data_IF_315836179837
#
_entry.id   IF_315836179837
#
_cell.length_a   1.000
_cell.length_b   1.000
_cell.length_c   1.000
_cell.angle_alpha   90.00
_cell.angle_beta   90.00
_cell.angle_gamma   90.00
#
_symmetry.space_group_name_H-M   'P 1'
#
loop_
_entity.id
_entity.type
_entity.pdbx_description
1 polymer ?
#
# COMPACT_ATOMS: atom_id res chain seq x y z
N UNK A 1 5.71 -31.90 7.79
CA UNK A 1 5.86 -30.14 7.68
C UNK A 1 6.68 -30.01 7.24
N UNK A 2 8.27 -30.85 7.53
CA UNK A 2 9.25 -30.68 6.43
C UNK A 2 9.10 -30.04 5.35
N UNK A 3 8.99 -31.22 4.45
CA UNK A 3 8.44 -31.21 2.78
C UNK A 3 7.30 -29.63 2.51
N UNK A 4 6.71 -29.41 3.10
CA UNK A 4 5.50 -28.43 2.85
C UNK A 4 6.46 -27.08 3.32
N UNK A 5 7.75 -27.06 4.20
CA UNK A 5 7.94 -25.56 4.51
C UNK A 5 9.50 -25.55 3.40
N UNK A 6 9.73 -26.57 3.08
CA UNK A 6 11.08 -26.70 2.02
C UNK A 6 10.30 -26.67 0.04
N UNK A 7 9.24 -27.11 0.08
CA UNK A 7 8.89 -26.91 -1.03
C UNK A 7 7.56 -25.61 -0.75
N UNK A 8 6.16 -25.85 -0.79
CA UNK A 8 5.17 -25.21 -0.90
C UNK A 8 5.72 -23.76 0.07
N UNK A 9 6.03 -23.68 0.65
CA UNK A 9 6.24 -22.39 1.68
C UNK A 9 7.74 -21.74 1.71
N UNK A 10 8.88 -22.55 0.57
CA UNK A 10 9.97 -22.02 0.30
C UNK A 10 10.29 -20.53 0.22
N UNK A 11 9.26 -20.14 -0.16
CA UNK A 11 9.39 -18.87 -0.90
C UNK A 11 9.22 -17.48 0.47
N UNK A 12 8.26 -18.42 1.36
CA UNK A 12 7.87 -17.42 2.34
C UNK A 12 8.29 -17.61 3.79
N UNK A 13 9.43 -18.90 3.59
CA UNK A 13 10.49 -19.26 4.61
C UNK A 13 12.29 -18.20 4.39
N UNK A 14 12.38 -17.60 3.60
CA UNK A 14 13.39 -16.73 2.82
C UNK A 14 13.56 -15.83 4.12
N UNK A 15 14.90 -15.19 3.70
CA UNK A 15 15.50 -14.33 5.10
C UNK A 15 14.99 -12.61 4.61
N UNK A 16 14.45 -12.68 3.17
CA UNK A 16 13.52 -11.66 3.13
C UNK A 16 12.22 -11.83 2.63
N UNK A 17 11.43 -11.29 2.60
CA UNK A 17 10.13 -11.47 1.92
C UNK A 17 9.78 -11.02 0.10
N UNK A 18 10.75 -10.85 -0.18
CA UNK A 18 10.89 -10.65 -1.53
C UNK A 18 10.01 -11.37 -2.85
N UNK A 19 10.31 -13.03 -2.26
CA UNK A 19 10.28 -14.10 -3.03
C UNK A 19 8.59 -13.63 -3.26
N UNK A 20 8.37 -14.30 -1.57
CA UNK A 20 6.54 -13.83 -1.12
C UNK A 20 5.89 -12.81 -1.70
N UNK A 21 6.34 -11.71 -1.95
CA UNK A 21 6.00 -10.60 -2.73
C UNK A 21 4.94 -10.25 -3.98
N UNK A 22 7.17 -10.96 -4.72
CA UNK A 22 6.69 -10.75 -6.14
C UNK A 22 5.86 -12.25 -6.41
N UNK A 23 5.57 -13.47 -5.38
CA UNK A 23 4.22 -14.36 -5.95
C UNK A 23 2.94 -13.99 -6.03
N UNK A 24 2.73 -13.00 -4.46
CA UNK A 24 1.48 -12.16 -4.64
C UNK A 24 1.48 -11.70 -5.91
N UNK A 25 2.33 -10.97 -6.39
CA UNK A 25 1.76 -9.90 -7.70
C UNK A 25 1.11 -10.86 -9.09
N UNK A 26 1.69 -12.15 -8.71
CA UNK A 26 0.45 -12.97 -9.90
C UNK A 26 -1.08 -12.75 -9.79
N UNK A 27 -1.71 -12.44 -8.63
CA UNK A 27 -2.69 -12.17 -9.10
C UNK A 27 -2.73 -11.16 -9.81
N UNK A 28 -2.35 -10.21 -10.07
CA UNK A 28 -2.65 -9.13 -10.74
C UNK A 28 -3.24 -9.51 -12.29
N UNK A 29 -1.75 -10.14 -13.33
CA UNK A 29 -2.16 -10.51 -14.19
C UNK A 29 -3.57 -11.70 -14.24
N UNK A 30 -3.51 -12.28 -13.87
CA UNK A 30 -4.86 -13.20 -13.79
C UNK A 30 -6.16 -12.22 -13.67
N UNK A 31 -6.50 -11.25 -12.63
CA UNK A 31 -7.43 -10.75 -12.46
C UNK A 31 -7.75 -9.45 -14.07
N UNK A 32 -6.51 -9.03 -14.42
CA UNK A 32 -6.67 -8.25 -15.41
C UNK A 32 -6.77 -9.53 -16.69
N UNK A 33 -6.50 -10.06 -17.26
CA UNK A 33 -6.89 -11.30 -17.89
C UNK A 33 -8.54 -11.30 -17.99
N UNK A 34 -8.97 -11.61 -16.88
CA UNK A 34 -10.60 -11.88 -16.68
C UNK A 34 -11.27 -11.00 -16.50
N UNK A 35 -10.69 -9.58 -16.05
CA UNK A 35 -11.93 -8.46 -15.51
C UNK A 35 -10.65 -7.52 -15.64
N UNK A 36 -10.28 -6.52 -16.62
CA UNK A 36 -9.48 -5.28 -16.75
C UNK A 36 -10.08 -3.90 -15.84
N UNK A 37 -11.20 -4.16 -15.95
CA UNK A 37 -11.90 -3.21 -15.24
C UNK A 37 -11.76 -2.92 -14.08
N UNK A 38 -11.57 -4.35 -13.26
CA UNK A 38 -11.96 -4.38 -11.79
C UNK A 38 -9.91 -4.45 -11.64
N UNK A 39 -9.57 -4.71 -12.13
CA UNK A 39 -7.82 -4.64 -12.33
C UNK A 39 -7.48 -3.37 -12.45
N UNK A 40 -7.87 -2.55 -12.83
CA UNK A 40 -7.44 -1.23 -13.18
C UNK A 40 -8.19 0.02 -12.12
N UNK A 41 -9.58 -0.38 -11.69
CA UNK A 41 -9.95 -0.33 -9.74
C UNK A 41 -9.40 -0.05 -9.06
N UNK A 42 -8.41 -1.73 -8.67
CA UNK A 42 -7.74 -2.25 -7.92
C UNK A 42 -6.08 -0.94 -8.13
N UNK A 43 -5.85 -0.76 -9.19
CA UNK A 43 -4.91 -0.16 -9.28
C UNK A 43 -4.95 1.26 -9.23
N UNK A 44 -6.01 1.70 -9.18
CA UNK A 44 -6.56 3.42 -9.04
C UNK A 44 -6.17 3.61 -7.29
N UNK A 45 -7.16 2.60 -6.51
CA UNK A 45 -7.29 2.26 -5.57
C UNK A 45 -5.70 2.62 -4.61
N UNK A 46 -4.35 1.66 -5.54
CA UNK A 46 -3.26 1.74 -4.39
C UNK A 46 -3.70 0.48 -3.48
N UNK A 47 -4.23 -0.49 -3.57
CA UNK A 47 -4.12 -1.15 -2.24
C UNK A 47 -3.03 -2.31 -2.47
N UNK A 48 -2.52 -2.57 -3.76
CA UNK A 48 -1.48 -3.40 -3.54
C UNK A 48 -1.45 -5.13 -3.01
N UNK A 49 -1.00 -5.80 -2.97
CA UNK A 49 -1.32 -7.17 -2.85
C UNK A 49 -0.81 -7.77 -1.72
N UNK A 50 -0.69 -7.00 -0.45
CA UNK A 50 -0.51 -7.59 0.81
C UNK A 50 -1.50 -7.59 1.84
N UNK A 51 -2.77 -7.46 1.45
CA UNK A 51 -3.72 -7.40 1.64
C UNK A 51 -3.77 -9.34 1.55
N UNK A 52 -3.23 -9.84 0.50
CA UNK A 52 -3.72 -11.45 0.36
C UNK A 52 -2.55 -12.15 0.80
N UNK A 53 -1.26 -11.35 1.49
CA UNK A 53 -0.14 -11.40 2.34
C UNK A 53 -0.29 -13.01 3.52
N UNK A 54 -0.85 -12.37 4.41
CA UNK A 54 -1.70 -13.64 5.48
C UNK A 54 -2.74 -15.00 5.24
N UNK A 55 -3.29 -14.63 4.10
CA UNK A 55 -3.69 -15.83 3.03
C UNK A 55 -3.18 -16.68 2.25
N UNK A 56 -2.24 -16.41 1.85
CA UNK A 56 -0.95 -16.79 1.38
C UNK A 56 -0.20 -17.72 2.15
N UNK A 57 0.45 -16.90 3.30
CA UNK A 57 1.24 -17.71 4.19
C UNK A 57 0.58 -18.75 4.97
N UNK A 58 -0.82 -18.65 5.16
CA UNK A 58 -1.42 -19.74 6.18
C UNK A 58 -2.50 -20.74 5.40
N UNK A 59 -2.48 -20.80 4.30
CA UNK A 59 -3.26 -20.90 3.11
C UNK A 59 -4.89 -20.70 4.20
N UNK A 60 -5.18 -19.54 3.94
CA UNK A 60 -6.44 -19.41 5.00
C UNK A 60 -6.89 -19.42 6.14
N UNK A 61 -6.19 -20.28 6.81
CA UNK A 61 -6.42 -20.84 8.21
C UNK A 61 -6.67 -19.73 9.07
N UNK A 62 -6.70 -19.01 8.97
CA UNK A 62 -6.74 -17.13 10.19
C UNK A 62 -7.52 -16.69 9.79
N UNK A 63 -8.03 -16.84 7.97
CA UNK A 63 -8.93 -16.00 7.50
C UNK A 63 -10.49 -16.31 7.35
N UNK A 64 -10.55 -17.72 7.50
CA UNK A 64 -11.67 -18.19 7.33
C UNK A 64 -12.49 -18.56 8.97
N UNK A 65 -13.37 -18.54 9.53
CA UNK A 65 -13.96 -19.07 10.23
C UNK A 65 -14.50 -20.62 10.42
N UNK A 66 -14.65 -20.84 9.08
CA UNK A 66 -15.43 -22.33 9.05
C UNK A 66 -14.16 -23.31 8.59
N UNK A 67 -13.41 -24.27 9.74
CA UNK A 67 -12.68 -25.66 10.12
C UNK A 67 -12.67 -26.17 9.16
N UNK A 68 -14.23 -26.62 8.40
CA UNK A 68 -14.33 -27.71 7.29
C UNK A 68 -13.74 -27.22 6.02
N UNK A 69 -14.02 -25.86 5.19
CA UNK A 69 -13.43 -24.80 4.49
C UNK A 69 -11.87 -24.62 4.57
N UNK A 70 -11.58 -24.73 5.40
CA UNK A 70 -9.96 -24.65 5.92
C UNK A 70 -9.22 -25.66 5.42
N UNK A 71 -9.65 -26.68 6.53
CA UNK A 71 -9.22 -28.44 5.87
C UNK A 71 -9.47 -28.53 4.08
N UNK A 72 -10.80 -28.20 3.64
CA UNK A 72 -10.98 -28.87 2.13
C UNK A 72 -10.07 -27.88 1.48
N UNK A 73 -9.64 -26.63 1.38
CA UNK A 73 -8.35 -25.91 1.32
C UNK A 73 -7.10 -26.48 0.84
N UNK A 74 -7.06 -26.96 2.22
CA UNK A 74 -5.70 -27.48 2.55
C UNK A 74 -5.79 -29.01 1.70
N UNK A 75 -6.29 -29.96 1.38
CA UNK A 75 -7.09 -31.25 0.97
C UNK A 75 -6.55 -30.41 -0.90
N UNK A 76 -7.22 -29.36 -0.75
CA UNK A 76 -6.67 -29.00 -2.51
C UNK A 76 -5.59 -29.05 -2.85
N UNK A 77 -4.97 -27.87 -2.05
CA UNK A 77 -3.52 -27.76 -2.35
C UNK A 77 -2.75 -28.50 -2.18
N UNK A 78 -2.55 -29.39 -1.17
CA UNK A 78 -2.20 -30.74 -0.98
C UNK A 78 -1.59 -31.53 -2.24
N UNK A 79 -3.26 -31.66 -3.18
CA UNK A 79 -3.44 -32.37 -4.04
C UNK A 79 -3.07 -31.59 -5.48
N UNK A 80 -2.52 -30.18 -5.74
CA UNK A 80 -2.56 -29.05 -6.68
C UNK A 80 -1.01 -29.45 -6.91
N UNK A 81 -0.47 -28.27 -7.93
CA UNK A 81 0.45 -27.44 -7.72
C UNK A 81 0.99 -26.46 -7.23
N UNK A 82 2.45 -26.15 -6.51
CA UNK A 82 2.49 -25.12 -5.70
C UNK A 82 2.15 -23.56 -5.88
N UNK A 83 1.64 -23.21 -7.09
CA UNK A 83 0.94 -21.80 -7.10
C UNK A 83 -0.67 -22.02 -6.51
N UNK A 84 -1.25 -22.84 -6.61
CA UNK A 84 -2.38 -23.02 -6.87
C UNK A 84 -3.11 -21.46 -5.56
N UNK A 85 -2.51 -22.01 -4.54
CA UNK A 85 -3.26 -20.42 -3.27
C UNK A 85 -3.13 -19.26 -3.96
N UNK A 86 -2.33 -18.53 -5.21
CA UNK A 86 -2.24 -17.38 -5.65
C UNK A 86 -3.74 -17.25 -6.43
N UNK A 87 -3.90 -18.40 -7.78
CA UNK A 87 -5.02 -19.15 -8.56
C UNK A 87 -6.55 -18.97 -7.90
N UNK A 88 -6.72 -19.65 -6.32
CA UNK A 88 -7.54 -19.65 -5.79
C UNK A 88 -7.69 -17.91 -5.51
N UNK A 89 -7.28 -17.12 -4.37
CA UNK A 89 -6.74 -15.82 -4.26
C UNK A 89 -7.44 -15.20 -5.28
N UNK A 90 -6.86 -15.39 -6.53
CA UNK A 90 -7.41 -14.35 -8.13
C UNK A 90 -9.36 -14.71 -8.11
N UNK A 91 -9.48 -16.11 -8.13
CA UNK A 91 -10.85 -16.78 -7.98
C UNK A 91 -11.36 -16.08 -6.96
N UNK A 92 -11.04 -15.58 -6.01
CA UNK A 92 -12.13 -14.79 -4.79
C UNK A 92 -12.43 -13.67 -5.06
N UNK A 93 -11.20 -12.84 -5.35
CA UNK A 93 -11.12 -11.62 -6.02
C UNK A 93 -12.04 -11.31 -6.95
N UNK A 94 -12.28 -12.23 -7.91
CA UNK A 94 -12.71 -11.96 -9.22
C UNK A 94 -14.41 -12.58 -8.79
N UNK A 95 -14.87 -13.48 -8.17
CA UNK A 95 -16.01 -13.78 -7.37
C UNK A 95 -16.48 -12.24 -6.96
N UNK A 96 -15.84 -11.35 -6.05
CA UNK A 96 -15.96 -10.47 -5.46
C UNK A 96 -15.90 -9.33 -5.75
N UNK A 97 -16.02 -8.81 -7.34
CA UNK A 97 -15.59 -8.11 -8.39
C UNK A 97 -16.56 -7.06 -7.61
N UNK A 98 -18.01 -7.10 -8.00
CA UNK A 98 -19.15 -6.40 -7.56
C UNK A 98 -19.04 -5.62 -6.58
N UNK A 99 -18.36 -6.35 -5.21
CA UNK A 99 -18.26 -5.78 -3.94
C UNK A 99 -17.53 -4.80 -3.79
N UNK A 100 -16.27 -5.32 -4.97
CA UNK A 100 -14.99 -4.17 -4.92
C UNK A 100 -15.02 -3.31 -5.56
N UNK A 101 -15.85 -3.19 -6.53
CA UNK A 101 -16.53 -1.98 -7.41
C UNK A 101 -17.43 -0.52 -6.96
N UNK A 102 -18.26 -1.35 -5.47
CA UNK A 102 -18.90 -0.79 -4.92
C UNK A 102 -18.49 0.30 -3.92
N UNK A 103 -17.43 -0.37 -3.18
CA UNK A 103 -16.50 0.85 -2.25
C UNK A 103 -15.67 2.15 -2.70
N UNK A 104 -15.80 2.79 -1.91
CA UNK A 104 -14.28 3.80 -2.50
C UNK A 104 -13.18 3.87 -2.64
N UNK A 105 -12.93 4.05 -3.92
CA UNK A 105 -11.69 3.59 -4.98
C UNK A 105 -10.14 5.02 -4.38
N UNK A 106 -10.09 3.95 -2.96
CA UNK A 106 -8.83 4.48 -2.32
C UNK A 106 -8.34 3.16 -1.05
N UNK A 107 -7.44 3.30 -1.05
CA UNK A 107 -6.44 2.28 -0.32
C UNK A 107 -6.98 1.70 1.15
N UNK A 108 -7.88 2.26 1.76
CA UNK A 108 -7.97 1.97 3.07
C UNK A 108 -9.64 0.80 2.99
N UNK A 109 -10.41 1.88 2.08
CA UNK A 109 -11.80 1.10 2.03
C UNK A 109 -11.49 -0.50 0.69
N UNK A 110 -10.67 -0.04 0.01
CA UNK A 110 -10.38 -1.44 -0.63
C UNK A 110 -10.02 -2.74 0.30
N UNK A 111 -8.77 -2.31 1.34
CA UNK A 111 -8.27 -2.94 2.10
C UNK A 111 -8.87 -3.59 2.98
N UNK A 112 -9.75 -2.93 3.81
CA UNK A 112 -10.80 -3.23 4.47
C UNK A 112 -11.47 -4.50 4.29
N UNK A 113 -12.14 -4.15 2.76
CA UNK A 113 -13.26 -5.06 2.20
C UNK A 113 -12.44 -6.26 2.29
N UNK A 114 -11.16 -6.45 1.50
CA UNK A 114 -10.50 -7.17 1.08
C UNK A 114 -9.71 -8.06 2.04
N UNK A 115 -9.81 -7.80 3.61
CA UNK A 115 -9.10 -8.15 4.76
C UNK A 115 -10.33 -8.91 5.35
N UNK A 116 -11.64 -9.56 5.20
CA UNK A 116 -12.19 -10.01 5.77
C UNK A 116 -13.14 -10.71 4.76
N UNK A 117 -13.14 -11.86 4.29
CA UNK A 117 -13.63 -13.21 3.56
C UNK A 117 -14.81 -12.74 4.39
N UNK A 118 -16.18 -13.08 3.49
CA UNK A 118 -17.52 -13.49 4.00
C UNK A 118 -17.14 -14.97 4.08
N UNK A 119 -18.25 -15.66 5.42
CA UNK A 119 -18.63 -16.63 5.62
C UNK A 119 -19.22 -17.83 4.80
N UNK A 120 -20.15 -17.42 3.39
CA UNK A 120 -20.49 -17.79 2.86
C UNK A 120 -19.84 -17.87 1.53
N UNK A 121 -18.73 -17.79 1.36
CA UNK A 121 -18.23 -17.99 0.09
C UNK A 121 -18.05 -19.90 -0.77
N UNK A 122 -18.36 -19.54 -2.09
CA UNK A 122 -18.91 -20.88 -2.71
C UNK A 122 -17.66 -21.63 -2.81
N UNK A 123 -16.65 -22.33 -1.88
CA UNK A 123 -15.53 -22.40 -2.12
C UNK A 123 -14.80 -23.65 -3.15
N UNK A 124 -16.20 -24.54 -3.25
CA UNK A 124 -15.95 -25.75 -4.39
C UNK A 124 -15.80 -24.90 -6.33
N UNK A 125 -16.90 -23.95 -5.62
CA UNK A 125 -16.95 -22.94 -7.53
C UNK A 125 -15.60 -22.51 -7.27
N UNK A 126 -15.29 -21.49 -6.25
CA UNK A 126 -13.94 -20.83 -6.50
C UNK A 126 -12.51 -21.60 -6.78
N UNK A 127 -12.62 -23.14 -5.98
CA UNK A 127 -11.66 -24.00 -6.23
C UNK A 127 -11.83 -24.48 -8.26
N UNK A 128 -13.11 -24.96 -8.68
CA UNK A 128 -13.34 -24.91 -9.73
C UNK A 128 -13.10 -24.11 -10.79
N UNK A 129 -12.99 -22.26 -10.57
CA UNK A 129 -12.66 -21.31 -11.14
C UNK A 129 -11.09 -21.57 -11.31
N UNK A 130 -10.60 -21.53 -9.84
CA UNK A 130 -9.11 -21.59 -10.44
C UNK A 130 -8.44 -22.39 -11.17
N UNK A 131 -8.42 -24.22 -10.50
CA UNK A 131 -8.12 -24.97 -11.59
C UNK A 131 -8.31 -24.16 -13.49
N UNK A 132 -9.47 -23.82 -13.30
CA UNK A 132 -9.62 -23.12 -14.80
C UNK A 132 -8.92 -22.33 -15.17
N UNK A 133 -8.61 -21.27 -14.16
CA UNK A 133 -7.73 -20.28 -14.53
C UNK A 133 -6.39 -20.64 -14.65
N UNK A 134 -6.27 -21.47 -14.05
CA UNK A 134 -4.64 -22.38 -13.97
C UNK A 134 -4.08 -22.95 -15.54
N UNK A 135 -5.39 -24.11 -15.93
CA UNK A 135 -5.79 -24.69 -17.03
C UNK A 135 -5.46 -23.59 -18.56
N UNK A 136 -6.12 -22.43 -17.95
CA UNK A 136 -6.36 -21.42 -19.44
C UNK A 136 -4.94 -20.51 -19.39
N UNK A 137 -3.98 -20.15 -18.55
CA UNK A 137 -3.00 -19.46 -18.15
C UNK A 137 -1.51 -19.61 -18.26
N UNK A 138 -0.75 -19.84 -19.11
CA UNK A 138 0.59 -20.76 -18.52
C UNK A 138 1.64 -19.46 -17.75
N UNK A 139 2.17 -19.88 -17.02
CA UNK A 139 2.81 -19.78 -15.65
C UNK A 139 3.72 -18.37 -16.65
N UNK A 140 4.77 -18.47 -17.74
CA UNK A 140 5.27 -17.91 -18.55
C UNK A 140 4.48 -17.01 -18.61
N UNK A 141 3.50 -16.97 -19.26
CA UNK A 141 2.91 -15.42 -19.61
C UNK A 141 2.32 -14.58 -18.34
N UNK A 142 2.38 -15.14 -17.29
CA UNK A 142 1.83 -14.37 -15.64
C UNK A 142 2.90 -13.96 -15.20
N UNK A 143 4.11 -14.57 -15.54
CA UNK A 143 5.73 -14.20 -15.04
C UNK A 143 6.26 -12.42 -15.61
N UNK A 144 5.78 -12.95 -17.29
CA UNK A 144 6.22 -11.94 -17.96
C UNK A 144 5.64 -10.68 -17.52
N UNK A 145 3.81 -10.80 -17.82
CA UNK A 145 2.94 -9.64 -16.80
C UNK A 145 3.34 -8.90 -15.82
N UNK A 146 3.92 -10.15 -14.43
CA UNK A 146 4.24 -9.84 -13.54
C UNK A 146 5.67 -8.44 -13.93
N UNK A 147 6.80 -9.17 -14.57
CA UNK A 147 7.65 -7.77 -15.35
C UNK A 147 7.57 -6.72 -15.53
N UNK A 148 6.13 -6.98 -16.25
CA UNK A 148 5.88 -6.04 -17.10
C UNK A 148 5.62 -4.49 -15.98
N UNK A 149 4.61 -5.20 -14.74
CA UNK A 149 3.95 -4.36 -13.85
C UNK A 149 5.32 -3.78 -12.71
N UNK A 150 6.02 -4.62 -12.48
CA UNK A 150 7.42 -4.30 -11.69
C UNK A 150 7.94 -3.32 -12.54
N UNK A 151 8.42 -3.19 -13.49
CA UNK A 151 9.11 -2.46 -14.43
C UNK A 151 8.16 -0.73 -14.58
N UNK A 152 6.93 -0.61 -14.97
CA UNK A 152 6.10 0.40 -15.19
C UNK A 152 6.37 1.00 -13.44
N UNK A 153 5.96 0.02 -12.49
CA UNK A 153 6.10 0.67 -11.12
C UNK A 153 7.40 0.97 -11.05
N UNK A 154 8.47 0.73 -11.06
CA UNK A 154 9.69 1.28 -10.56
C UNK A 154 10.44 2.66 -11.44
N UNK A 155 9.74 2.32 -12.99
CA UNK A 155 9.96 3.86 -13.64
C UNK A 155 8.92 4.76 -13.14
N UNK A 156 7.94 4.63 -12.92
CA UNK A 156 7.07 6.00 -12.13
C UNK A 156 7.36 6.36 -10.85
N UNK A 157 8.10 5.28 -10.23
CA UNK A 157 9.28 5.87 -8.59
C UNK A 157 10.07 6.62 -9.05
N UNK A 158 10.86 6.28 -9.91
CA UNK A 158 12.16 7.22 -10.65
C UNK A 158 11.48 8.37 -11.04
N UNK A 159 10.34 8.39 -12.08
CA UNK A 159 9.98 9.75 -12.41
C UNK A 159 9.26 11.08 -11.67
N UNK A 160 8.71 9.86 -10.12
CA UNK A 160 8.31 10.69 -8.94
C UNK A 160 9.00 11.63 -8.54
N UNK A 161 10.28 10.92 -8.26
CA UNK A 161 11.40 11.04 -7.24
C UNK A 161 13.01 12.19 -8.26
N UNK A 162 12.65 12.37 -9.53
CA UNK A 162 12.86 13.20 -10.22
C UNK A 162 12.15 14.54 -10.08
N UNK A 163 11.03 14.51 -10.46
CA UNK A 163 10.22 15.46 -9.88
C UNK A 163 9.88 16.18 -8.52
N UNK A 164 9.99 15.63 -7.39
CA UNK A 164 10.77 16.06 -6.22
C UNK A 164 11.60 16.43 -6.15
N UNK A 165 12.47 15.71 -6.59
CA UNK A 165 14.15 16.50 -6.45
C UNK A 165 14.24 17.97 -7.59
N UNK A 166 13.14 17.93 -8.79
CA UNK A 166 13.60 19.55 -9.10
C UNK A 166 12.56 20.43 -8.38
N UNK A 167 11.60 20.00 -7.88
CA UNK A 167 10.64 20.85 -7.15
C UNK A 167 11.93 21.67 -5.90
N UNK A 168 11.92 20.40 -5.44
CA UNK A 168 13.33 20.98 -4.32
C UNK A 168 14.32 21.98 -4.81
N UNK A 169 15.34 22.12 -5.99
CA UNK A 169 16.05 22.96 -6.55
C UNK A 169 15.41 24.11 -7.22
N UNK A 170 14.52 23.85 -7.19
CA UNK A 170 13.35 25.10 -7.82
C UNK A 170 13.40 26.15 -6.34
N UNK A 171 12.61 25.42 -5.20
CA UNK A 171 12.20 26.10 -3.84
C UNK A 171 14.10 26.84 -3.65
N UNK A 172 14.90 25.66 -3.84
CA UNK A 172 16.23 26.57 -3.55
C UNK A 172 16.70 27.63 -3.96
N UNK A 173 16.39 27.64 -5.45
CA UNK A 173 16.64 28.61 -6.55
C UNK A 173 15.93 29.86 -5.68
N UNK A 174 14.52 29.78 -5.63
CA UNK A 174 13.82 30.69 -5.23
C UNK A 174 14.34 31.49 -3.96
N UNK A 175 14.81 30.89 -3.00
CA UNK A 175 14.99 31.29 -1.57
C UNK A 175 16.34 31.96 -2.00
N UNK A 176 17.20 31.44 -2.88
CA UNK A 176 18.66 31.78 -2.80
C UNK A 176 18.49 33.63 -3.49
N UNK A 177 17.81 33.48 -4.80
CA UNK A 177 16.63 34.79 -5.17
C UNK A 177 16.61 35.60 -4.58
N UNK A 178 15.84 35.62 -3.48
CA UNK A 178 14.78 36.23 -2.52
C UNK A 178 15.75 36.53 -1.42
N UNK A 179 16.87 35.94 -1.05
CA UNK A 179 17.94 36.11 -0.20
C UNK A 179 18.87 37.32 -0.73
N UNK A 180 19.33 37.42 -2.39
CA UNK A 180 19.76 38.44 -2.85
C UNK A 180 19.23 40.10 -3.01
N UNK A 181 18.20 39.45 -2.67
CA UNK A 181 17.20 40.61 -2.86
C UNK A 181 16.69 41.65 -1.66
N UNK A 182 16.66 40.53 -0.33
CA UNK A 182 16.60 40.77 0.91
C UNK A 182 18.15 41.84 1.40
N UNK A 183 18.78 40.99 1.16
CA UNK A 183 20.09 41.48 1.56
C UNK A 183 21.03 42.39 1.03
N UNK A 184 20.43 42.98 -0.25
CA UNK A 184 20.35 44.48 -0.76
C UNK A 184 19.78 44.92 -0.04
N UNK A 185 18.71 44.79 0.44
CA UNK A 185 17.98 46.22 1.64
C UNK A 185 18.44 46.01 2.90
N UNK A 186 19.79 45.30 3.04
CA UNK A 186 19.69 44.96 4.36
C UNK A 186 20.90 45.83 4.82
N UNK A 187 21.00 46.67 4.37
CA UNK A 187 22.68 47.38 4.58
C UNK A 187 21.95 48.46 5.36
N UNK A 188 21.24 48.61 6.55
CA UNK A 188 21.27 50.11 7.13
C UNK A 188 20.17 49.60 8.45
N UNK A 189 19.47 48.58 8.74
CA UNK A 189 18.87 48.47 10.36
C UNK A 189 19.50 48.04 11.03
N UNK A 190 20.76 47.15 11.03
CA UNK A 190 21.75 46.87 12.39
C UNK A 190 22.77 47.79 12.83
N UNK A 191 22.23 48.59 13.13
CA UNK A 191 23.05 49.77 14.21
C UNK A 191 22.81 48.96 15.93
N UNK A 192 23.64 49.56 16.56
CA UNK A 192 23.70 48.87 17.93
C UNK A 192 22.45 48.87 18.66
N UNK A 193 21.94 50.09 18.33
CA UNK A 193 20.37 50.40 19.08
C UNK A 193 19.01 49.52 18.63
N UNK A 194 18.73 49.41 17.25
CA UNK A 194 18.03 48.15 16.67
C UNK A 194 17.65 46.80 17.32
N UNK A 195 18.84 46.12 18.04
CA UNK A 195 19.49 45.25 18.19
C UNK A 195 17.89 45.24 19.35
N UNK A 196 18.59 46.13 20.54
CA UNK A 196 17.53 45.82 22.07
C UNK A 196 16.16 46.12 21.72
N UNK A 197 16.04 46.90 20.95
CA UNK A 197 14.29 46.72 20.33
C UNK A 197 14.05 45.83 20.17
N UNK A 198 13.93 45.16 19.08
CA UNK A 198 13.62 43.70 19.26
C UNK A 198 13.66 42.51 20.07
N UNK A 199 15.02 41.89 20.76
CA UNK A 199 14.88 41.48 21.82
C UNK A 199 13.95 41.84 22.70
N UNK A 200 13.46 43.18 22.98
CA UNK A 200 12.69 43.86 24.00
C UNK A 200 11.08 43.50 23.66
N UNK A 201 11.47 43.26 22.51
CA UNK A 201 9.77 43.28 21.68
C UNK A 201 9.41 41.79 21.44
N UNK A 202 9.94 40.42 21.32
CA UNK A 202 9.85 39.74 21.29
C UNK A 202 9.61 38.58 22.88
N UNK A 203 10.83 39.57 24.15
CA UNK A 203 10.41 39.24 24.99
C UNK A 203 8.99 39.49 25.86
N UNK A 204 8.40 40.69 25.02
CA UNK A 204 6.97 41.21 25.52
C UNK A 204 5.90 40.62 24.98
N UNK A 205 6.38 40.06 23.62
CA UNK A 205 5.38 39.22 23.34
C UNK A 205 4.84 37.99 23.58
N UNK A 206 6.09 37.57 24.41
CA UNK A 206 6.28 36.28 24.98
C UNK A 206 5.30 36.39 25.93
N UNK A 207 5.63 37.31 27.07
CA UNK A 207 4.79 37.47 28.22
C UNK A 207 3.85 37.70 28.15
N UNK A 208 3.12 38.65 27.46
CA UNK A 208 1.92 38.98 26.81
C UNK A 208 1.31 37.58 26.15
N UNK A 209 1.77 36.44 25.69
CA UNK A 209 1.03 35.33 25.40
C UNK A 209 1.28 34.26 26.60
N UNK A 210 1.79 34.37 27.24
CA UNK A 210 1.98 33.66 28.39
C UNK A 210 0.70 34.11 29.35
N UNK A 211 0.15 35.34 29.76
CA UNK A 211 -0.51 35.81 30.25
C UNK A 211 -2.03 35.13 29.30
N UNK A 212 -2.58 35.45 28.64
CA UNK A 212 -3.15 35.31 27.38
C UNK A 212 -3.78 33.87 27.87
N UNK A 213 -2.90 33.18 27.84
CA UNK A 213 -2.65 31.84 27.95
C UNK A 213 -3.22 31.44 29.32
N UNK A 214 -2.81 32.29 30.25
CA UNK A 214 -2.99 31.72 31.65
C UNK A 214 -4.37 32.15 32.18
N UNK A 215 -5.14 33.01 31.42
CA UNK A 215 -6.33 34.00 31.61
C UNK A 215 -7.41 32.71 31.31
N UNK A 216 -7.10 32.03 30.10
CA UNK A 216 -8.07 31.06 29.46
C UNK A 216 -8.08 29.19 30.27
N UNK A 217 -7.60 29.43 30.74
CA UNK A 217 -7.27 28.13 31.79
C UNK A 217 -8.14 28.18 33.17
N UNK A 218 -8.19 29.85 33.78
CA UNK A 218 -9.07 30.11 34.58
C UNK A 218 -10.62 29.84 34.58
N UNK A 219 -10.83 30.50 33.02
CA UNK A 219 -12.47 30.33 32.68
C UNK A 219 -13.01 29.77 32.61
N UNK A 220 -12.46 28.09 32.80
CA UNK A 220 -13.74 26.98 32.11
C UNK A 220 -12.92 25.54 32.68
N UNK A 221 -13.76 25.39 33.53
CA UNK A 221 -14.38 24.32 34.60
C UNK A 221 -15.71 24.44 34.87
N UNK A 222 -16.52 24.58 33.57
CA UNK A 222 -18.17 23.62 34.27
C UNK A 222 -18.52 23.44 32.80
#
# INVERSE_FOLDING_TARGET
>A
MEELSTNHFSECMQETMDATQKRLMFIWPLVDLENSHLFQFLQQSAVGTLFALPWYLTWFGHSLNSYKDVVRLYDYFLASPIYMPIFVTAAIILYRAEDILHVDCDMASVHCLLSKLPDDLPFEDLLNTASLLYDKYSLTVIEKHVEDLVRKEKLQRQLEEKRIQERRKQLARNARAGNNNLARWLPQMLTPKSMIVTTAFSILVGICAYYYKNQYLSAGVS
#
